data_IF_000917484397
#
_entry.id   IF_000917484397
#
_cell.length_a   1.000
_cell.length_b   1.000
_cell.length_c   1.000
_cell.angle_alpha   90.00
_cell.angle_beta   90.00
_cell.angle_gamma   90.00
#
_symmetry.space_group_name_H-M   'P 1'
#
loop_
_entity.id
_entity.type
_entity.pdbx_description
1 polymer ?
#
# COMPACT_ATOMS: atom_id res chain seq x y z
N UNK A 1 -9.63 6.97 -9.44
CA UNK A 1 -9.57 6.58 -8.00
C UNK A 1 -8.24 6.29 -7.83
N UNK A 2 -8.08 6.93 -6.20
CA UNK A 2 -6.29 6.43 -5.97
C UNK A 2 -5.94 5.24 -6.12
N UNK A 3 -4.81 4.89 -6.21
CA UNK A 3 -4.27 3.38 -5.13
C UNK A 3 -3.27 3.35 -4.57
N UNK A 4 -3.45 2.78 -3.19
CA UNK A 4 -2.80 2.42 -2.69
C UNK A 4 -1.67 0.98 -2.68
N UNK A 5 -0.25 1.33 -2.40
CA UNK A 5 0.49 0.08 -2.66
C UNK A 5 0.98 -0.23 -1.68
N UNK A 6 1.01 -1.33 -0.54
CA UNK A 6 2.28 -1.61 0.84
C UNK A 6 3.53 -2.45 -0.20
N UNK A 7 4.04 -1.88 -0.10
CA UNK A 7 5.68 -2.33 -0.22
C UNK A 7 6.11 -2.64 1.10
N UNK A 8 7.02 -4.01 1.21
CA UNK A 8 8.07 -4.36 2.27
C UNK A 8 8.88 -3.99 2.14
N UNK A 9 9.62 -2.62 2.86
CA UNK A 9 10.83 -2.07 3.22
C UNK A 9 12.44 -2.96 3.31
N UNK A 10 12.06 -3.42 2.60
CA UNK A 10 13.59 -4.43 1.80
C UNK A 10 14.88 -3.79 1.03
N UNK A 11 16.11 -4.23 1.21
CA UNK A 11 16.37 -3.44 -0.30
C UNK A 11 16.42 -4.44 -1.47
N UNK A 12 16.19 -5.60 -1.14
CA UNK A 12 15.72 -6.75 -2.71
C UNK A 12 14.56 -6.25 -3.29
N UNK A 13 13.21 -5.99 -2.20
CA UNK A 13 11.93 -5.31 -3.20
C UNK A 13 11.98 -3.78 -3.41
N UNK A 14 12.91 -3.01 -2.48
CA UNK A 14 13.28 -1.70 -3.32
C UNK A 14 13.67 -1.47 -4.60
N UNK A 15 15.02 -2.36 -4.69
CA UNK A 15 15.66 -2.87 -6.27
C UNK A 15 14.91 -3.00 -7.09
N UNK A 16 13.37 -3.95 -6.72
CA UNK A 16 12.63 -4.48 -7.59
C UNK A 16 11.79 -3.10 -7.69
N UNK A 17 10.99 -2.29 -6.69
CA UNK A 17 10.09 -1.77 -7.15
C UNK A 17 11.25 -0.61 -8.10
N UNK A 18 11.90 0.11 -8.02
CA UNK A 18 12.79 1.15 -8.68
C UNK A 18 13.06 0.41 -10.18
N UNK A 19 13.11 -0.69 -10.60
CA UNK A 19 13.33 -1.46 -11.82
C UNK A 19 11.77 -1.25 -12.56
N UNK A 20 10.86 -1.87 -11.63
CA UNK A 20 8.82 -1.40 -12.10
C UNK A 20 8.59 -0.03 -12.39
N UNK A 21 9.41 0.94 -11.95
CA UNK A 21 9.07 2.63 -12.00
C UNK A 21 9.53 3.05 -12.98
N UNK A 22 11.67 2.69 -12.98
CA UNK A 22 11.80 2.95 -14.63
C UNK A 22 11.25 2.36 -15.51
N UNK A 23 10.64 1.02 -15.60
CA UNK A 23 9.99 0.70 -16.75
C UNK A 23 8.78 0.70 -17.62
N UNK A 24 8.16 1.58 -16.34
CA UNK A 24 6.79 2.46 -16.71
C UNK A 24 6.74 3.52 -16.76
N UNK A 25 8.02 4.51 -16.64
CA UNK A 25 8.23 5.85 -16.86
C UNK A 25 8.37 6.70 -15.89
N UNK A 26 8.43 6.46 -14.84
CA UNK A 26 8.76 7.28 -13.45
C UNK A 26 10.32 7.44 -12.91
N UNK A 27 11.43 6.55 -14.21
CA UNK A 27 12.64 5.87 -13.94
C UNK A 27 13.28 7.71 -13.54
N UNK A 28 12.96 9.03 -13.85
CA UNK A 28 13.50 10.70 -13.50
C UNK A 28 12.72 11.16 -12.53
N UNK A 29 11.89 10.54 -11.69
CA UNK A 29 11.56 11.32 -10.38
C UNK A 29 12.35 11.10 -9.44
N UNK A 30 14.12 10.69 -9.28
CA UNK A 30 14.92 10.54 -8.25
C UNK A 30 14.55 9.97 -7.10
N UNK A 31 13.35 9.16 -7.32
CA UNK A 31 12.92 8.48 -6.03
C UNK A 31 14.21 7.58 -5.68
N UNK A 32 15.53 7.76 -4.31
CA UNK A 32 16.22 7.09 -4.15
C UNK A 32 15.85 5.58 -3.59
N UNK A 33 16.78 4.96 -3.23
CA UNK A 33 16.44 3.53 -2.93
C UNK A 33 16.16 3.32 -1.36
N UNK A 34 16.54 4.32 -0.89
CA UNK A 34 16.72 4.42 0.61
C UNK A 34 15.27 4.61 0.99
N UNK A 35 14.33 5.69 0.18
CA UNK A 35 13.17 6.26 0.46
C UNK A 35 11.95 5.07 0.30
N UNK A 36 12.82 3.76 0.01
CA UNK A 36 12.16 2.30 -0.41
C UNK A 36 12.41 1.53 0.74
N UNK A 37 13.19 1.89 1.81
CA UNK A 37 14.03 0.47 2.38
C UNK A 37 13.28 1.49 4.11
N UNK A 38 13.41 2.70 4.07
CA UNK A 38 13.03 3.11 5.34
C UNK A 38 11.23 3.22 5.76
N UNK A 39 10.62 2.64 6.89
CA UNK A 39 9.55 3.00 7.18
C UNK A 39 9.01 3.84 7.42
N UNK A 40 7.71 4.44 7.37
CA UNK A 40 6.53 5.81 7.22
C UNK A 40 6.90 6.64 6.49
N UNK A 41 7.07 6.02 4.95
CA UNK A 41 7.45 6.71 3.87
C UNK A 41 6.17 7.10 2.97
N UNK A 42 5.64 7.67 2.70
CA UNK A 42 4.59 7.79 1.41
C UNK A 42 5.51 8.30 0.07
N UNK A 43 5.57 7.63 -1.09
CA UNK A 43 5.77 8.25 -2.12
C UNK A 43 4.78 8.42 -3.51
N UNK A 44 4.12 9.65 -3.57
CA UNK A 44 2.94 9.56 -4.68
C UNK A 44 3.72 9.57 -5.96
N UNK A 45 2.34 8.89 -6.69
CA UNK A 45 3.06 9.35 -8.47
C UNK A 45 1.90 9.97 -9.07
N UNK A 46 2.49 10.93 -9.73
CA UNK A 46 0.71 11.81 -10.51
C UNK A 46 0.65 12.15 -9.49
N UNK A 47 -1.41 12.73 -10.04
CA UNK A 47 -2.24 13.30 -9.30
C UNK A 47 -3.49 12.81 -9.69
N UNK A 48 -4.25 13.52 -8.92
CA UNK A 48 -5.85 12.88 -9.70
C UNK A 48 -6.56 13.07 -10.77
N UNK A 49 -7.05 12.25 -11.34
CA UNK A 49 -7.79 11.33 -10.88
C UNK A 49 -6.72 9.59 -10.58
N UNK A 50 -5.43 9.98 -10.95
CA UNK A 50 -4.81 8.52 -11.42
C UNK A 50 -3.25 8.36 -10.62
N UNK A 51 -3.48 9.07 -9.43
CA UNK A 51 -2.79 9.10 -8.42
C UNK A 51 -2.05 7.46 -7.73
N UNK A 52 -1.20 7.23 -7.72
CA UNK A 52 -0.64 5.75 -6.53
C UNK A 52 0.49 6.04 -5.81
N UNK A 53 -0.23 5.97 -4.17
CA UNK A 53 0.64 6.11 -3.21
C UNK A 53 1.61 5.06 -3.02
N UNK A 54 2.83 4.78 -3.26
CA UNK A 54 3.50 3.69 -2.37
C UNK A 54 4.11 4.10 -1.19
N UNK A 55 3.35 2.70 -0.26
CA UNK A 55 3.50 2.74 0.89
C UNK A 55 4.94 1.95 2.19
N UNK A 56 5.82 2.31 2.57
CA UNK A 56 6.45 1.67 2.97
C UNK A 56 6.35 0.87 4.65
N UNK A 57 5.20 1.11 5.20
CA UNK A 57 4.90 1.22 6.27
C UNK A 57 3.16 1.45 5.95
N UNK A 58 2.19 1.09 7.43
CA UNK A 58 0.80 1.13 7.70
C UNK A 58 0.93 1.18 9.22
N UNK A 59 -0.50 2.16 9.55
CA UNK A 59 -0.64 1.78 11.01
C UNK A 59 -0.95 0.53 11.56
N UNK A 60 -0.58 0.14 12.81
CA UNK A 60 -1.47 -0.65 13.24
C UNK A 60 -1.29 -2.28 13.14
N UNK A 61 -0.34 -2.80 11.68
CA UNK A 61 -0.59 -3.60 11.24
C UNK A 61 1.26 -3.58 10.39
N UNK A 62 2.26 -4.63 11.00
CA UNK A 62 3.34 -5.02 9.88
C UNK A 62 2.69 -5.29 8.46
N UNK A 63 4.02 -5.19 7.51
CA UNK A 63 4.24 -6.15 6.49
C UNK A 63 4.13 -7.73 6.22
N UNK A 64 4.49 -8.15 7.23
CA UNK A 64 4.53 -9.58 7.09
C UNK A 64 2.95 -9.94 7.61
N UNK A 65 2.71 -9.31 8.82
CA UNK A 65 0.89 -9.62 9.17
C UNK A 65 -0.12 -9.59 7.71
N UNK A 66 0.47 -8.11 7.08
CA UNK A 66 -0.79 -7.95 6.23
C UNK A 66 -0.46 -8.69 5.00
N UNK A 67 0.81 -9.46 4.86
CA UNK A 67 1.00 -9.89 3.88
C UNK A 67 0.34 -11.38 4.22
N UNK A 68 0.82 -12.50 5.08
CA UNK A 68 0.42 -13.32 5.71
C UNK A 68 -1.49 -13.84 5.46
N UNK A 69 -2.02 -12.34 5.95
CA UNK A 69 -3.70 -12.56 5.98
C UNK A 69 -4.06 -11.93 4.50
N UNK A 70 -3.26 -11.62 3.82
CA UNK A 70 -3.52 -11.40 2.11
C UNK A 70 -5.10 -12.14 2.03
N UNK A 71 -5.93 -11.63 1.04
CA UNK A 71 -6.77 -11.83 0.39
C UNK A 71 -6.25 -11.86 -1.03
N UNK A 72 -6.31 -12.74 -2.15
CA UNK A 72 -6.43 -12.75 -3.58
C UNK A 72 -7.84 -11.76 -4.40
N UNK A 73 -7.25 -10.93 -5.46
CA UNK A 73 -8.34 -10.25 -6.40
C UNK A 73 -8.09 -10.19 -7.82
N UNK A 74 -9.15 -10.03 -8.33
CA UNK A 74 -8.67 -9.75 -9.98
C UNK A 74 -8.83 -8.04 -10.37
N UNK A 75 -7.95 -8.00 -10.94
CA UNK A 75 -8.07 -6.17 -11.12
C UNK A 75 -7.95 -5.89 -12.83
N UNK A 76 -9.22 -6.22 -13.61
CA UNK A 76 -9.03 -6.42 -14.97
C UNK A 76 -8.49 -7.09 -15.07
N UNK A 77 -8.61 -8.51 -15.18
CA UNK A 77 -7.46 -9.90 -15.23
C UNK A 77 -6.47 -9.83 -15.16
N UNK A 78 -5.73 -9.06 -14.07
CA UNK A 78 -4.71 -9.17 -13.36
C UNK A 78 -4.68 -9.20 -11.42
N UNK A 79 -3.85 -10.54 -11.70
CA UNK A 79 -3.96 -10.80 -9.93
C UNK A 79 -3.48 -10.61 -9.08
N UNK A 80 -4.07 -9.81 -7.67
CA UNK A 80 -3.57 -8.64 -7.45
C UNK A 80 -4.09 -9.04 -5.73
N UNK A 81 -3.11 -8.61 -4.46
CA UNK A 81 -3.53 -9.24 -3.40
C UNK A 81 -3.99 -7.78 -2.46
N UNK A 82 -4.79 -8.20 -1.87
CA UNK A 82 -5.67 -6.77 -1.10
C UNK A 82 -5.18 -7.52 0.52
N UNK A 83 -4.52 -6.31 1.50
CA UNK A 83 -4.45 -7.05 2.27
C UNK A 83 -5.57 -7.15 2.92
N UNK A 84 -5.51 -8.15 4.35
CA UNK A 84 -6.95 -9.01 4.69
C UNK A 84 -7.69 -8.34 5.82
N UNK A 85 -9.22 -8.51 5.21
CA UNK A 85 -10.44 -7.55 6.45
C UNK A 85 -10.02 -7.40 7.52
N UNK A 86 -9.02 -8.51 8.43
CA UNK A 86 -8.83 -8.21 9.98
C UNK A 86 -8.03 -7.22 10.20
N UNK A 87 -6.76 -7.23 9.12
CA UNK A 87 -5.80 -6.62 9.39
C UNK A 87 -6.02 -4.88 8.52
N UNK A 88 -6.62 -5.05 7.51
CA UNK A 88 -7.77 -3.51 7.27
C UNK A 88 -8.17 -2.77 8.49
N UNK A 89 -9.03 -3.64 9.32
CA UNK A 89 -10.00 -2.90 10.04
C UNK A 89 -8.74 -2.26 11.34
N UNK A 90 -7.76 -2.89 11.32
CA UNK A 90 -6.88 -3.02 12.71
C UNK A 90 -6.12 -1.67 12.15
N UNK A 91 -5.88 -1.36 10.97
CA UNK A 91 -5.25 -0.14 10.18
C UNK A 91 -6.15 0.99 10.35
N UNK A 92 -6.91 0.64 9.66
CA UNK A 92 -8.34 2.07 10.18
C UNK A 92 -8.17 2.91 11.22
N UNK A 93 -9.05 1.52 12.08
CA UNK A 93 -8.57 1.99 13.77
C UNK A 93 -7.37 2.81 14.47
N UNK A 94 -6.09 2.72 13.60
CA UNK A 94 -5.02 3.36 14.23
C UNK A 94 -4.39 4.69 13.37
N UNK A 95 -5.31 4.83 12.19
CA UNK A 95 -4.81 5.75 10.87
C UNK A 95 -5.19 7.38 11.69
N UNK A 96 -6.11 7.19 12.50
CA UNK A 96 -6.62 8.23 13.14
C UNK A 96 -7.23 9.34 12.24
N UNK A 97 -7.56 9.08 10.75
CA UNK A 97 -8.45 10.27 10.36
C UNK A 97 -9.88 9.67 10.60
N UNK A 98 -10.30 10.87 10.44
CA UNK A 98 -11.79 10.97 10.65
C UNK A 98 -12.75 10.43 9.90
N UNK A 99 -12.44 9.85 9.02
CA UNK A 99 -13.58 9.02 7.52
C UNK A 99 -12.84 7.78 8.43
N UNK A 100 -11.76 6.93 8.84
CA UNK A 100 -11.41 5.48 8.75
C UNK A 100 -12.23 5.19 10.02
N UNK A 101 -12.56 4.83 10.69
CA UNK A 101 -13.33 4.91 11.54
C UNK A 101 -14.82 4.41 11.70
N UNK A 102 -15.31 4.98 10.90
CA UNK A 102 -16.78 4.67 10.26
C UNK A 102 -16.39 3.75 8.99
N UNK A 103 -15.45 3.63 8.49
CA UNK A 103 -15.10 2.39 7.39
C UNK A 103 -15.04 1.61 7.97
N UNK A 104 -14.17 1.42 9.02
CA UNK A 104 -13.63 0.18 9.91
C UNK A 104 -15.12 -0.58 10.46
N UNK A 105 -16.16 0.45 11.04
CA UNK A 105 -17.33 -0.10 12.04
C UNK A 105 -18.20 -0.67 10.29
N UNK A 106 -17.92 -0.20 9.25
CA UNK A 106 -19.43 -1.12 8.00
C UNK A 106 -18.52 -1.87 7.62
N UNK A 107 -17.36 -2.33 7.67
CA UNK A 107 -16.55 -3.21 7.35
C UNK A 107 -16.64 -4.58 8.27
N UNK A 108 -16.97 -4.24 10.22
CA UNK A 108 -17.63 -5.19 10.63
C UNK A 108 -18.22 -5.97 10.35
N UNK A 109 -19.66 -4.97 9.76
CA UNK A 109 -20.90 -5.40 9.94
C UNK A 109 -21.55 -6.37 8.63
N UNK A 110 -20.33 -6.49 7.41
CA UNK A 110 -20.31 -7.44 6.14
C UNK A 110 -19.87 -8.95 6.61
N UNK A 111 -21.07 -9.09 7.40
CA UNK A 111 -20.47 -11.05 7.27
C UNK A 111 -20.40 -12.16 6.22
#
# INVERSE_FOLDING_TARGET
ADLDLLLRPSSQNAGRVLAALSQFGFGSLGIAIQDLQESEKVIQLGVSPNRIDLLTSISGVTFDEAWTTREPGDLDGVTVHFIGRAALIRNKERTGRARDLPDAEELRKRS
#
